data_IF_300691531153
#
_entry.id   IF_300691531153
#
_cell.length_a   1.000
_cell.length_b   1.000
_cell.length_c   1.000
_cell.angle_alpha   90.00
_cell.angle_beta   90.00
_cell.angle_gamma   90.00
#
_symmetry.space_group_name_H-M   'P 1'
#
loop_
_entity.id
_entity.type
_entity.pdbx_description
1 polymer ?
#
# COMPACT_ATOMS: atom_id res chain seq x y z
N UNK A 1 -30.19 12.99 30.42
CA UNK A 1 -29.36 12.15 29.80
C UNK A 1 -29.33 12.19 28.51
N UNK A 2 -27.87 12.78 28.11
CA UNK A 2 -27.17 12.87 26.98
C UNK A 2 -26.98 11.33 26.64
N UNK A 3 -27.55 10.94 25.31
CA UNK A 3 -26.61 9.81 25.00
C UNK A 3 -25.57 10.38 24.54
N UNK A 4 -25.05 9.19 24.90
CA UNK A 4 -23.31 8.57 24.30
C UNK A 4 -22.94 8.04 23.24
N UNK A 5 -24.17 8.59 22.04
CA UNK A 5 -24.22 8.77 21.10
C UNK A 5 -23.85 9.98 20.27
N UNK A 6 -22.42 10.37 20.49
CA UNK A 6 -21.64 10.18 19.22
C UNK A 6 -20.07 10.54 19.84
N UNK A 7 -19.62 10.08 20.09
CA UNK A 7 -18.36 9.94 20.44
C UNK A 7 -18.17 9.17 18.64
N UNK A 8 -17.89 10.32 17.71
CA UNK A 8 -17.59 10.21 16.50
C UNK A 8 -15.93 8.92 16.77
N UNK A 9 -16.26 8.15 16.61
CA UNK A 9 -14.90 7.28 16.62
C UNK A 9 -14.26 7.81 15.55
N UNK A 10 -13.41 8.61 15.56
CA UNK A 10 -12.18 8.17 14.67
C UNK A 10 -11.03 6.91 14.38
N UNK A 11 -12.33 5.89 14.16
CA UNK A 11 -11.52 4.73 13.84
C UNK A 11 -11.30 4.92 12.41
N UNK A 12 -9.75 4.85 12.44
CA UNK A 12 -8.75 5.12 11.10
C UNK A 12 -9.87 3.75 10.36
N UNK A 13 -10.67 4.44 9.70
CA UNK A 13 -11.57 3.25 8.96
C UNK A 13 -10.61 3.30 7.59
N UNK A 14 -9.86 1.80 7.58
CA UNK A 14 -9.13 1.48 6.22
C UNK A 14 -10.10 1.27 5.21
N UNK A 15 -9.94 1.85 4.01
CA UNK A 15 -10.83 1.61 2.60
C UNK A 15 -9.92 0.61 2.23
N UNK A 16 -8.81 0.69 1.70
CA UNK A 16 -7.79 0.32 0.92
C UNK A 16 -6.41 -0.56 1.69
N UNK A 17 -6.09 -1.22 1.43
CA UNK A 17 -4.67 -1.77 1.86
C UNK A 17 -4.06 -2.79 0.31
N UNK A 18 -2.88 -2.25 -0.04
CA UNK A 18 -2.76 -3.19 -0.95
C UNK A 18 -1.08 -3.08 -1.56
N UNK A 19 -0.38 -3.84 -1.71
CA UNK A 19 0.89 -4.18 -1.75
C UNK A 19 1.68 -2.75 -2.82
N UNK A 20 3.03 -2.37 -2.17
CA UNK A 20 3.10 -1.22 -3.15
C UNK A 20 4.65 -0.92 -3.23
N UNK A 21 5.38 -0.70 -4.11
CA UNK A 21 7.00 -0.56 -3.62
C UNK A 21 7.25 0.73 -3.06
N UNK A 22 7.60 0.83 -1.97
CA UNK A 22 8.24 2.36 -1.76
C UNK A 22 9.09 3.23 -2.09
N UNK A 23 9.84 2.48 -3.14
CA UNK A 23 10.33 3.48 -4.27
C UNK A 23 9.83 2.79 -5.77
N UNK A 24 9.81 3.68 -6.73
CA UNK A 24 9.53 3.04 -8.44
C UNK A 24 10.91 1.88 -8.73
N UNK A 25 10.35 1.00 -9.34
CA UNK A 25 11.71 0.19 -10.03
C UNK A 25 12.26 1.42 -10.86
N UNK A 26 14.11 0.92 -10.60
CA UNK A 26 15.19 1.72 -11.53
C UNK A 26 14.66 0.10 -13.04
N UNK A 27 15.50 1.44 -14.09
CA UNK A 27 16.13 0.39 -15.11
C UNK A 27 16.35 -0.87 -15.48
N UNK A 28 15.92 -1.90 -15.60
CA UNK A 28 17.11 -3.32 -15.22
C UNK A 28 16.52 -3.82 -13.68
N UNK A 29 15.99 -3.11 -12.66
CA UNK A 29 15.63 -4.20 -11.28
C UNK A 29 14.49 -4.56 -11.50
N UNK A 30 14.40 -5.93 -10.95
CA UNK A 30 13.41 -6.85 -10.63
C UNK A 30 13.03 -7.22 -9.85
N UNK A 31 11.68 -7.68 -9.69
CA UNK A 31 10.62 -8.02 -8.46
C UNK A 31 11.42 -7.98 -6.72
N UNK A 32 12.54 -8.64 -7.08
CA UNK A 32 13.00 -9.18 -5.83
C UNK A 32 14.07 -8.36 -5.20
N UNK A 33 14.08 -7.22 -5.99
CA UNK A 33 15.25 -6.15 -5.71
C UNK A 33 14.41 -5.16 -4.95
N UNK A 34 12.96 -4.84 -5.05
CA UNK A 34 12.72 -3.99 -4.60
C UNK A 34 12.09 -3.84 -3.07
N UNK A 35 11.53 -2.96 -2.60
CA UNK A 35 11.29 -2.44 -1.00
C UNK A 35 9.85 -2.80 -0.92
N UNK A 36 9.03 -3.27 -0.79
CA UNK A 36 7.96 -4.12 -0.65
C UNK A 36 7.19 -3.59 0.40
N UNK A 37 6.28 -2.94 0.66
CA UNK A 37 5.14 -2.22 1.77
C UNK A 37 3.50 -2.97 1.41
N UNK A 38 3.02 -2.11 1.76
CA UNK A 38 1.81 -1.99 1.49
C UNK A 38 1.23 -0.30 1.73
N UNK A 39 0.52 0.04 0.55
CA UNK A 39 -0.21 1.55 0.60
C UNK A 39 -1.45 0.85 1.71
N UNK A 40 -1.96 1.57 2.76
CA UNK A 40 -2.93 1.92 2.98
C UNK A 40 -3.34 3.26 3.10
N UNK A 41 -5.01 3.21 2.42
CA UNK A 41 -5.72 4.36 2.10
C UNK A 41 -6.85 4.87 3.24
N UNK A 42 -7.31 5.50 4.10
CA UNK A 42 -7.84 5.28 5.01
C UNK A 42 -9.18 6.17 4.59
N UNK A 43 -10.35 6.29 4.90
CA UNK A 43 -11.35 7.04 5.00
C UNK A 43 -11.23 8.48 5.35
N UNK A 44 -10.26 9.41 5.98
CA UNK A 44 -10.43 10.56 6.22
C UNK A 44 -9.51 10.88 4.69
N UNK A 45 -8.88 10.24 3.97
CA UNK A 45 -8.16 10.62 2.91
C UNK A 45 -6.31 10.56 2.99
N UNK A 46 -6.27 10.05 4.30
CA UNK A 46 -4.67 10.11 4.64
C UNK A 46 -4.10 8.08 3.89
N UNK A 47 -3.29 8.58 3.51
CA UNK A 47 -2.19 7.59 2.90
C UNK A 47 -1.07 7.14 3.65
N UNK A 48 -0.95 5.90 3.97
CA UNK A 48 0.20 5.40 4.84
C UNK A 48 1.20 4.10 4.07
N UNK A 49 2.41 4.51 4.05
CA UNK A 49 2.85 3.37 3.54
C UNK A 49 3.32 2.82 4.84
N UNK A 50 3.43 1.34 5.12
CA UNK A 50 3.13 -0.02 6.24
C UNK A 50 4.82 -0.35 5.69
N UNK A 51 6.11 -0.59 6.21
CA UNK A 51 7.27 -1.55 5.86
C UNK A 51 6.72 -2.80 6.52
N UNK A 52 6.05 -3.00 5.89
CA UNK A 52 5.72 -4.88 6.25
C UNK A 52 6.06 -5.52 4.36
N UNK A 53 6.59 -6.38 4.45
CA UNK A 53 6.83 -7.36 3.15
C UNK A 53 5.33 -7.94 3.17
N UNK A 54 4.34 -7.90 1.71
CA UNK A 54 3.48 -8.68 1.35
C UNK A 54 3.87 -10.04 1.16
N UNK A 55 2.84 -11.34 1.42
CA UNK A 55 3.35 -12.79 0.93
C UNK A 55 3.51 -12.54 -0.90
N UNK A 56 3.94 -13.66 -1.01
CA UNK A 56 4.70 -13.98 -2.74
C UNK A 56 3.05 -13.96 -3.22
N UNK A 57 1.71 -14.35 -2.67
CA UNK A 57 0.66 -14.51 -3.56
C UNK A 57 -0.24 -13.15 -3.56
N UNK A 58 0.04 -11.85 -2.61
CA UNK A 58 -0.65 -10.65 -2.70
C UNK A 58 0.12 -9.96 -3.88
N UNK A 59 1.48 -10.30 -3.78
CA UNK A 59 2.94 -9.77 -4.86
C UNK A 59 2.18 -10.34 -6.19
N UNK A 60 1.84 -11.75 -6.18
CA UNK A 60 1.30 -11.99 -7.62
C UNK A 60 -0.63 -11.51 -8.17
N UNK A 61 -1.20 -11.35 -7.14
CA UNK A 61 -2.46 -11.38 -7.24
C UNK A 61 -2.63 -9.28 -7.41
N UNK A 62 -1.31 -8.87 -6.79
CA UNK A 62 -1.94 -7.38 -6.71
C UNK A 62 -2.64 -6.07 -7.78
N UNK A 63 -2.95 -5.28 -7.59
CA UNK A 63 -3.73 -4.45 -8.71
C UNK A 63 -2.66 -3.19 -9.23
N UNK A 64 -1.72 -2.95 -8.53
CA UNK A 64 -1.08 -1.91 -8.50
C UNK A 64 0.44 -2.28 -8.70
N UNK A 65 1.52 -1.33 -9.35
CA UNK A 65 2.69 -1.79 -9.18
C UNK A 65 3.40 -2.71 -10.14
N UNK A 66 2.34 -3.00 -11.24
CA UNK A 66 3.05 -4.33 -12.14
C UNK A 66 4.04 -3.85 -13.27
N UNK A 67 3.92 -2.35 -13.47
CA UNK A 67 4.88 -2.07 -14.72
C UNK A 67 6.67 -1.30 -13.92
N UNK A 68 7.49 -2.30 -14.83
CA UNK A 68 8.94 -1.79 -14.49
C UNK A 68 8.99 -1.22 -15.51
N UNK A 69 10.37 -0.07 -15.52
CA UNK A 69 10.88 0.20 -16.75
C UNK A 69 11.91 -0.83 -17.22
N UNK A 70 11.88 -0.46 -18.73
CA UNK A 70 12.85 -1.32 -19.83
C UNK A 70 14.21 -1.16 -18.96
N UNK A 71 15.23 -1.96 -19.22
CA UNK A 71 16.88 -1.90 -19.07
C UNK A 71 17.30 -0.70 -20.00
N UNK A 72 17.79 0.37 -20.15
CA UNK A 72 18.90 1.20 -20.36
C UNK A 72 19.58 0.33 -21.80
N UNK A 73 19.89 1.31 -22.76
CA UNK A 73 20.46 0.91 -23.87
C UNK A 73 21.85 0.57 -23.56
#
# INVERSE_FOLDING_TARGET
MLTADTLRSFTMTLISREPWWLIPPKPGQKEQDLHWGYLEIYADGRTVFVDQRPSERELAERKSCRNFPDPEP
#
